data_IF_621493220892
#
_entry.id   IF_621493220892
#
_cell.length_a   1.000
_cell.length_b   1.000
_cell.length_c   1.000
_cell.angle_alpha   90.00
_cell.angle_beta   90.00
_cell.angle_gamma   90.00
#
_symmetry.space_group_name_H-M   'P 1'
#
loop_
_entity.id
_entity.type
_entity.pdbx_description
1 polymer ?
#
# COMPACT_ATOMS: atom_id res chain seq x y z
N UNK A 1 -1.94 -18.15 3.05
CA UNK A 1 -2.34 -17.04 4.22
C UNK A 1 -1.55 -17.18 5.84
N UNK A 2 -1.40 -18.23 6.64
CA UNK A 2 -0.77 -18.32 7.52
C UNK A 2 0.63 -19.07 7.21
N UNK A 3 0.84 -19.77 6.50
CA UNK A 3 1.76 -20.23 6.24
C UNK A 3 3.03 -18.90 5.22
N UNK A 4 2.45 -17.83 4.77
CA UNK A 4 3.15 -16.86 4.51
C UNK A 4 3.27 -16.33 5.41
N UNK A 5 2.22 -15.92 6.00
CA UNK A 5 3.09 -15.25 7.89
C UNK A 5 4.08 -15.75 8.23
N UNK A 6 4.45 -16.96 8.30
CA UNK A 6 6.12 -17.86 8.87
C UNK A 6 6.78 -17.40 8.21
N UNK A 7 6.68 -18.02 6.49
CA UNK A 7 7.99 -17.44 6.14
C UNK A 7 8.22 -16.08 6.03
N UNK A 8 7.39 -15.35 6.13
CA UNK A 8 7.97 -13.98 5.63
C UNK A 8 8.69 -13.59 7.50
N UNK A 9 8.36 -13.94 8.60
CA UNK A 9 8.79 -13.85 9.85
C UNK A 9 10.12 -14.22 9.55
N UNK A 10 10.47 -15.83 9.10
CA UNK A 10 12.01 -15.65 9.48
C UNK A 10 12.70 -15.17 8.44
N UNK A 11 11.98 -14.71 7.11
CA UNK A 11 12.95 -13.78 6.16
C UNK A 11 13.42 -12.87 6.53
N UNK A 12 12.84 -11.91 7.90
CA UNK A 12 12.10 -10.68 8.04
C UNK A 12 13.69 -10.67 9.07
N UNK A 13 14.16 -11.70 9.78
CA UNK A 13 15.12 -11.72 10.81
C UNK A 13 14.81 -11.12 12.05
N UNK A 14 13.50 -10.59 12.88
CA UNK A 14 13.50 -10.32 13.83
C UNK A 14 13.71 -11.49 14.88
N UNK A 15 14.18 -11.06 16.07
CA UNK A 15 13.79 -11.41 17.18
C UNK A 15 12.70 -11.70 17.14
N UNK A 16 12.54 -13.42 18.38
CA UNK A 16 11.24 -13.78 18.70
C UNK A 16 10.30 -12.87 20.16
N UNK A 17 11.36 -11.82 20.22
CA UNK A 17 10.80 -10.62 21.61
C UNK A 17 11.70 -9.83 21.12
N UNK A 18 10.72 -8.29 20.91
CA UNK A 18 11.99 -6.94 21.10
C UNK A 18 12.55 -7.23 22.30
N UNK A 19 13.28 -6.51 23.06
CA UNK A 19 14.34 -6.62 23.93
C UNK A 19 13.28 -5.43 24.92
N UNK A 20 12.68 -5.48 25.84
CA UNK A 20 11.80 -5.09 26.67
C UNK A 20 11.41 -5.76 28.37
N UNK A 21 11.54 -4.78 29.18
CA UNK A 21 11.45 -5.19 30.40
C UNK A 21 9.89 -5.84 30.74
N UNK A 22 9.52 -7.02 31.04
CA UNK A 22 7.89 -7.36 31.66
C UNK A 22 7.46 -8.52 30.78
N UNK A 23 6.63 -8.90 30.65
CA UNK A 23 6.01 -10.09 30.38
C UNK A 23 6.05 -10.53 28.88
N UNK A 24 6.77 -11.24 28.41
CA UNK A 24 6.47 -11.82 27.06
C UNK A 24 5.66 -12.50 26.06
N UNK A 25 4.31 -12.23 26.85
CA UNK A 25 3.15 -12.89 26.44
C UNK A 25 2.78 -13.03 24.55
N UNK A 26 3.31 -11.59 24.03
CA UNK A 26 3.16 -12.11 22.68
C UNK A 26 4.52 -12.05 21.45
N UNK A 27 4.97 -12.82 20.99
CA UNK A 27 6.05 -12.76 20.15
C UNK A 27 5.41 -11.76 19.03
N UNK A 28 7.17 -11.94 18.25
CA UNK A 28 6.71 -10.77 16.83
C UNK A 28 6.27 -11.21 15.84
N UNK A 29 6.09 -12.98 15.64
CA UNK A 29 5.47 -13.31 14.89
C UNK A 29 3.78 -13.00 14.74
N UNK A 30 2.96 -13.54 15.93
CA UNK A 30 2.31 -13.13 16.56
C UNK A 30 1.68 -11.75 16.49
N UNK A 31 2.40 -10.99 16.99
CA UNK A 31 1.88 -8.84 16.66
C UNK A 31 1.95 -8.86 14.99
N UNK A 32 2.89 -9.73 13.93
CA UNK A 32 2.97 -8.95 12.44
C UNK A 32 1.65 -9.78 11.79
N UNK A 33 1.13 -10.80 12.48
CA UNK A 33 -0.15 -11.80 11.76
C UNK A 33 -0.80 -10.89 12.01
N UNK A 34 -1.73 -10.62 13.54
CA UNK A 34 -2.31 -10.27 14.23
C UNK A 34 -2.68 -8.95 13.27
N UNK A 35 -2.04 -7.78 13.23
CA UNK A 35 -1.93 -6.56 12.97
C UNK A 35 -2.39 -6.76 11.08
N UNK A 36 -1.29 -7.76 10.69
CA UNK A 36 -2.24 -7.52 9.22
C UNK A 36 -3.77 -8.04 8.83
N UNK A 37 -3.97 -9.10 9.93
CA UNK A 37 -5.66 -9.55 10.10
C UNK A 37 -6.29 -8.36 10.27
N UNK A 38 -5.93 -7.66 11.64
CA UNK A 38 -6.73 -6.80 11.82
C UNK A 38 -7.01 -5.55 10.42
N UNK A 39 -5.44 -5.53 9.78
CA UNK A 39 -6.19 -4.29 8.19
C UNK A 39 -7.25 -5.05 7.63
N UNK A 40 -7.31 -6.80 7.62
CA UNK A 40 -7.77 -7.72 6.55
C UNK A 40 -9.58 -7.18 6.89
N UNK A 41 -9.69 -6.97 8.38
CA UNK A 41 -10.98 -7.57 9.17
C UNK A 41 -12.02 -5.86 8.77
N UNK A 42 -11.34 -4.76 8.63
CA UNK A 42 -11.89 -3.47 8.07
C UNK A 42 -12.82 -3.38 9.61
N UNK A 43 -12.77 -4.15 10.71
CA UNK A 43 -13.31 -3.90 11.85
C UNK A 43 -12.31 -2.70 12.88
N UNK A 44 -13.00 -1.64 14.04
CA UNK A 44 -12.86 -1.34 15.29
C UNK A 44 -11.51 -2.72 15.90
N UNK A 45 -10.75 -2.04 16.62
CA UNK A 45 -9.66 -2.69 17.88
C UNK A 45 -10.51 -3.38 18.29
N UNK A 46 -11.59 -3.29 19.49
CA UNK A 46 -12.74 -4.14 19.70
C UNK A 46 -12.53 -5.06 19.10
N UNK A 47 -13.80 -4.70 17.72
CA UNK A 47 -14.54 -5.65 17.56
C UNK A 47 -13.75 -7.36 16.73
N UNK A 48 -12.59 -6.35 16.36
CA UNK A 48 -11.32 -7.35 16.30
C UNK A 48 -11.28 -8.01 16.97
N UNK A 49 -11.21 -7.54 18.39
CA UNK A 49 -10.09 -8.18 19.48
C UNK A 49 -11.44 -9.54 19.97
N UNK A 50 -13.06 -9.06 19.58
CA UNK A 50 -13.88 -10.05 19.99
C UNK A 50 -13.89 -11.35 19.07
N UNK A 51 -14.21 -10.91 18.11
CA UNK A 51 -13.85 -11.87 16.53
C UNK A 51 -12.39 -12.96 16.93
N UNK A 52 -11.96 -12.19 17.50
CA UNK A 52 -10.56 -13.09 16.71
C UNK A 52 -10.72 -14.09 17.99
N UNK A 53 -11.31 -14.17 19.13
CA UNK A 53 -11.35 -15.09 20.20
C UNK A 53 -12.61 -16.61 19.67
N UNK A 54 -13.36 -16.34 18.84
CA UNK A 54 -14.05 -17.49 18.03
C UNK A 54 -13.22 -17.80 16.71
N UNK A 55 -12.00 -17.08 16.25
CA UNK A 55 -11.43 -17.55 14.55
C UNK A 55 -10.15 -18.80 14.89
N UNK A 56 -10.19 -19.27 13.75
CA UNK A 56 -9.02 -20.29 14.06
C UNK A 56 -7.61 -19.99 13.95
N UNK A 57 -7.60 -18.37 14.35
CA UNK A 57 -5.96 -17.88 14.38
C UNK A 57 -5.42 -18.23 15.38
N UNK A 58 -6.73 -18.07 16.66
CA UNK A 58 -6.13 -18.32 17.92
C UNK A 58 -5.19 -19.54 17.76
N UNK A 59 -5.73 -20.87 17.08
CA UNK A 59 -5.00 -22.13 17.35
C UNK A 59 -3.75 -21.88 16.30
N UNK A 60 -3.80 -21.55 15.34
CA UNK A 60 -2.87 -21.70 14.06
C UNK A 60 -1.50 -20.58 14.58
N UNK A 61 -1.87 -19.83 15.46
CA UNK A 61 -0.76 -18.77 15.92
C UNK A 61 -0.74 -19.05 17.31
N UNK A 62 -1.30 -20.18 17.63
CA UNK A 62 -0.85 -20.80 19.40
C UNK A 62 -1.19 -19.86 20.15
N UNK A 63 -2.18 -18.49 20.39
CA UNK A 63 -2.46 -17.57 21.57
C UNK A 63 -2.88 -18.17 22.28
N UNK A 64 -1.90 -17.80 23.70
CA UNK A 64 -2.53 -18.22 24.79
C UNK A 64 -3.49 -17.29 25.22
N UNK A 65 -3.20 -16.05 25.31
CA UNK A 65 -4.13 -15.17 25.13
C UNK A 65 -4.51 -14.31 24.40
N UNK A 66 -6.09 -13.57 24.22
CA UNK A 66 -6.49 -12.89 23.50
C UNK A 66 -5.91 -11.09 23.51
N UNK A 67 -4.99 -10.52 22.53
CA UNK A 67 -4.91 -8.60 23.24
C UNK A 67 -5.53 -7.77 22.73
N UNK A 68 -5.64 -7.27 24.41
CA UNK A 68 -7.21 -6.07 23.60
C UNK A 68 -6.81 -5.08 23.01
N UNK A 69 -7.63 -4.19 22.17
CA UNK A 69 -7.75 -3.03 21.84
C UNK A 69 -6.15 -2.28 22.15
N UNK A 70 -6.29 -1.69 22.91
CA UNK A 70 -4.99 -0.94 23.30
C UNK A 70 -3.48 -1.89 23.02
N UNK A 71 -3.57 -2.87 23.38
CA UNK A 71 -2.38 -3.68 23.18
C UNK A 71 -2.11 -3.60 21.25
N UNK A 72 -3.12 -3.92 20.83
CA UNK A 72 -3.25 -3.57 19.37
C UNK A 72 -2.45 -2.64 18.65
N UNK A 73 -3.33 -1.36 19.19
CA UNK A 73 -3.09 0.19 19.20
C UNK A 73 -1.61 0.59 19.57
N UNK A 74 -0.59 -0.18 20.48
CA UNK A 74 0.73 0.16 21.05
C UNK A 74 1.86 -0.88 19.91
N UNK A 75 1.05 -1.70 19.43
CA UNK A 75 1.93 -2.74 18.38
C UNK A 75 2.07 -2.01 17.28
N UNK A 76 0.84 -1.52 16.34
CA UNK A 76 0.92 0.04 15.87
C UNK A 76 1.69 0.74 15.63
N UNK A 77 2.06 1.32 17.15
CA UNK A 77 3.13 2.20 17.86
C UNK A 77 4.26 1.88 17.38
N UNK A 78 4.63 0.32 17.59
CA UNK A 78 6.01 -0.59 17.81
C UNK A 78 6.74 -0.42 16.81
N UNK A 79 5.95 -0.93 15.86
CA UNK A 79 6.87 -1.39 14.26
C UNK A 79 6.81 0.16 13.69
N UNK A 80 8.02 0.28 13.54
CA UNK A 80 8.74 1.33 13.00
C UNK A 80 8.77 1.13 11.01
N UNK A 81 8.49 2.59 10.18
CA UNK A 81 8.17 2.49 8.82
C UNK A 81 9.20 0.99 8.32
N UNK A 82 10.15 1.29 8.37
CA UNK A 82 11.11 1.12 8.20
C UNK A 82 11.36 -0.62 8.40
N UNK A 83 10.74 -1.26 9.51
CA UNK A 83 10.42 -2.38 9.83
C UNK A 83 9.58 -2.87 8.63
N UNK A 84 8.14 -2.43 8.27
CA UNK A 84 7.45 -2.41 7.59
C UNK A 84 7.41 -2.53 6.22
N UNK A 85 8.80 -1.52 5.82
CA UNK A 85 8.82 -1.72 4.64
C UNK A 85 10.04 -2.45 4.42
N UNK A 86 10.43 -2.91 5.20
CA UNK A 86 11.28 -4.75 4.82
C UNK A 86 10.37 -5.56 5.08
N UNK A 87 9.32 -5.32 5.66
CA UNK A 87 8.84 -6.83 5.05
C UNK A 87 7.99 -6.55 3.93
N UNK A 88 7.39 -5.70 3.59
CA UNK A 88 7.35 -5.53 2.35
C UNK A 88 8.21 -5.72 1.00
N UNK A 89 9.45 -5.23 1.22
CA UNK A 89 10.02 -5.69 0.46
C UNK A 89 10.88 -7.26 0.16
N UNK A 90 10.36 -8.14 0.81
CA UNK A 90 10.63 -9.56 0.86
C UNK A 90 9.02 -10.02 0.49
N UNK A 91 8.20 -9.40 -0.12
CA UNK A 91 7.45 -9.72 -0.74
C UNK A 91 7.60 -9.59 -2.30
N UNK A 92 8.55 -8.73 -2.70
CA UNK A 92 8.67 -8.15 -3.91
C UNK A 92 9.01 -9.34 -4.70
N UNK A 93 8.35 -9.42 -6.19
CA UNK A 93 8.64 -10.42 -7.36
C UNK A 93 10.46 -9.93 -7.61
N UNK A 94 11.22 -10.85 -8.38
CA UNK A 94 12.69 -10.89 -8.08
C UNK A 94 13.03 -10.01 -9.38
N UNK A 95 12.24 -10.21 -10.45
CA UNK A 95 12.26 -9.68 -11.98
C UNK A 95 11.85 -8.62 -12.35
N UNK A 96 11.85 -7.12 -11.93
CA UNK A 96 10.95 -6.55 -12.15
C UNK A 96 11.89 -5.38 -13.47
N UNK A 97 11.61 -5.09 -14.47
CA UNK A 97 11.94 -3.97 -15.24
C UNK A 97 10.78 -3.04 -15.82
N UNK A 98 9.18 -2.87 -16.02
CA UNK A 98 8.79 -2.49 -16.02
C UNK A 98 7.60 -2.25 -15.06
N UNK A 99 7.77 -0.21 -14.53
CA UNK A 99 7.27 0.25 -13.83
C UNK A 99 6.42 0.97 -13.55
N UNK A 100 4.94 1.19 -12.95
CA UNK A 100 4.63 2.34 -12.62
C UNK A 100 4.18 3.55 -11.68
N UNK A 101 4.45 4.93 -11.87
CA UNK A 101 3.53 5.61 -10.86
C UNK A 101 3.14 6.49 -10.85
N UNK A 102 1.80 6.34 -9.84
CA UNK A 102 0.94 7.65 -10.01
C UNK A 102 0.61 7.68 -8.46
N UNK A 103 -0.52 9.12 -8.02
CA UNK A 103 -1.14 9.71 -7.15
C UNK A 103 -2.44 9.13 -7.34
N UNK A 104 -2.95 9.58 -5.77
CA UNK A 104 -4.63 8.59 -5.83
C UNK A 104 -4.55 9.93 -4.01
N UNK A 105 -5.86 10.28 -4.07
CA UNK A 105 -6.20 10.94 -2.95
C UNK A 105 -6.87 9.65 -1.98
N UNK A 106 -6.75 9.43 -0.72
CA UNK A 106 -7.66 8.98 0.27
C UNK A 106 -7.80 9.37 1.02
N UNK A 107 -9.51 9.51 1.24
CA UNK A 107 -10.20 10.33 2.35
C UNK A 107 -9.73 9.54 3.93
N UNK A 108 -9.14 10.63 4.83
CA UNK A 108 -8.35 9.85 6.06
C UNK A 108 -8.76 11.27 7.09
N UNK A 109 -9.72 10.63 7.87
CA UNK A 109 -10.66 10.75 9.29
C UNK A 109 -11.94 11.33 8.79
N UNK A 110 -13.11 11.14 8.90
CA UNK A 110 -14.41 11.53 8.23
C UNK A 110 -14.61 13.14 9.62
N UNK A 111 -15.10 13.74 8.95
CA UNK A 111 -15.61 14.51 10.08
C UNK A 111 -16.99 14.17 9.63
N UNK A 112 -18.16 14.45 10.64
CA UNK A 112 -19.27 14.43 10.49
C UNK A 112 -19.65 15.50 9.45
N UNK A 113 -20.72 14.69 7.88
CA UNK A 113 -21.22 16.21 7.12
C UNK A 113 -22.29 17.43 7.82
N UNK A 114 -22.48 16.92 8.67
CA UNK A 114 -23.15 17.75 9.73
C UNK A 114 -22.40 18.93 10.70
N UNK A 115 -21.34 18.71 10.99
CA UNK A 115 -20.22 19.45 11.22
C UNK A 115 -19.58 20.52 9.89
N UNK A 116 -19.18 19.72 9.24
CA UNK A 116 -19.13 20.26 7.64
C UNK A 116 -20.47 21.32 7.60
N UNK A 117 -21.09 21.11 6.93
CA UNK A 117 -22.50 22.31 6.61
C UNK A 117 -22.61 23.09 7.55
N UNK A 118 -22.14 23.14 9.56
CA UNK A 118 -22.59 23.90 9.96
C UNK A 118 -21.20 24.93 9.93
N UNK A 119 -19.89 24.23 9.45
CA UNK A 119 -18.64 25.24 9.68
C UNK A 119 -19.27 26.53 8.51
N UNK A 120 -19.74 26.35 7.72
CA UNK A 120 -20.73 27.45 6.72
C UNK A 120 -19.14 27.03 5.47
N UNK A 121 -20.61 27.33 4.28
CA UNK A 121 -20.03 27.65 2.96
C UNK A 121 -18.84 28.41 2.41
N UNK A 122 -18.78 28.94 3.21
CA UNK A 122 -17.83 30.07 3.23
C UNK A 122 -16.11 29.65 2.62
N UNK A 123 -16.17 28.89 3.46
CA UNK A 123 -14.22 27.94 3.36
C UNK A 123 -14.82 26.76 3.30
N UNK A 124 -14.64 26.02 2.16
CA UNK A 124 -14.46 24.28 1.99
C UNK A 124 -13.08 24.23 3.14
N UNK A 125 -13.87 23.68 4.19
CA UNK A 125 -12.64 23.26 4.85
C UNK A 125 -11.74 22.25 4.08
N UNK A 126 -10.89 21.99 4.14
CA UNK A 126 -9.69 21.05 3.32
C UNK A 126 -10.15 19.78 4.07
N UNK A 127 -11.12 18.86 3.12
CA UNK A 127 -11.57 18.03 4.11
C UNK A 127 -9.97 17.11 4.27
N UNK A 128 -9.44 16.20 5.37
CA UNK A 128 -8.75 15.68 6.52
C UNK A 128 -8.21 14.83 4.85
N UNK A 129 -7.09 15.00 3.97
CA UNK A 129 -7.14 14.15 2.64
C UNK A 129 -5.45 13.72 2.52
N UNK A 130 -5.20 12.40 2.51
CA UNK A 130 -4.26 11.72 2.32
C UNK A 130 -3.67 11.57 1.24
N UNK A 131 -2.77 12.48 0.14
CA UNK A 131 -2.11 11.76 -0.66
C UNK A 131 -1.55 10.58 -1.18
N UNK A 132 -1.87 9.84 -1.60
CA UNK A 132 -1.19 8.39 -1.61
C UNK A 132 -0.18 8.13 -2.90
N UNK A 133 1.06 8.27 -3.52
CA UNK A 133 1.56 8.02 -4.75
C UNK A 133 1.99 6.73 -4.22
N UNK A 134 1.65 5.79 -5.23
CA UNK A 134 1.80 4.03 -5.49
C UNK A 134 3.24 4.08 -6.27
N UNK A 135 4.23 3.26 -6.47
CA UNK A 135 5.39 3.24 -6.92
C UNK A 135 5.05 1.39 -7.36
N UNK A 136 4.94 0.63 -8.61
CA UNK A 136 4.55 -0.59 -9.11
C UNK A 136 5.16 -1.30 -9.77
N UNK A 137 4.75 -2.80 -9.76
CA UNK A 137 5.59 -3.34 -10.53
C UNK A 137 4.34 -3.65 -11.60
N UNK A 138 4.40 -3.68 -12.64
CA UNK A 138 3.49 -3.33 -13.61
C UNK A 138 2.89 -4.96 -14.28
N UNK A 139 4.14 -5.83 -14.34
CA UNK A 139 3.47 -7.27 -14.33
C UNK A 139 3.08 -7.83 -13.24
N UNK A 140 3.26 -8.05 -12.05
CA UNK A 140 3.25 -8.45 -10.92
C UNK A 140 1.68 -7.87 -10.37
N UNK A 141 1.63 -6.60 -10.27
CA UNK A 141 1.00 -5.43 -9.84
C UNK A 141 1.40 -5.33 -8.35
N UNK A 142 2.45 -5.60 -8.13
CA UNK A 142 2.69 -5.41 -6.30
C UNK A 142 3.06 -4.02 -6.54
N UNK A 143 3.04 -3.68 -5.17
CA UNK A 143 3.32 -2.43 -4.67
C UNK A 143 4.94 -2.38 -4.10
N UNK A 144 5.72 -1.43 -5.05
CA UNK A 144 7.32 -1.66 -4.53
C UNK A 144 7.48 -0.77 -3.29
N UNK A 145 6.75 0.44 -3.45
CA UNK A 145 7.16 1.34 -2.56
C UNK A 145 5.49 2.29 -2.58
N UNK A 146 5.97 3.12 -1.64
CA UNK A 146 4.87 4.08 -1.52
C UNK A 146 4.78 5.89 -1.19
N UNK A 147 4.60 6.76 -1.12
CA UNK A 147 4.60 7.81 0.03
C UNK A 147 3.48 8.08 0.13
N UNK A 148 2.90 8.65 1.29
CA UNK A 148 1.97 8.84 2.29
C UNK A 148 1.94 10.29 2.57
N UNK A 149 1.32 11.47 2.18
CA UNK A 149 1.27 12.89 2.43
C UNK A 149 0.07 13.19 2.52
N UNK A 150 0.22 14.24 4.10
CA UNK A 150 -1.24 15.17 4.62
C UNK A 150 -1.21 16.28 4.21
N UNK A 151 -0.40 16.52 3.09
CA UNK A 151 -0.69 18.49 2.71
C UNK A 151 0.13 17.73 0.99
N UNK A 152 -0.89 18.94 0.30
CA UNK A 152 -0.33 18.70 -1.39
C UNK A 152 0.40 18.91 -1.47
N UNK A 153 1.20 18.23 -2.12
CA UNK A 153 2.74 18.07 -2.39
C UNK A 153 2.66 17.66 -3.90
N UNK A 154 3.50 18.28 -4.73
CA UNK A 154 4.31 18.02 -6.12
C UNK A 154 4.47 16.81 -6.76
N UNK A 155 3.37 16.09 -7.70
CA UNK A 155 3.77 14.49 -8.30
C UNK A 155 5.43 14.41 -7.71
N UNK A 156 6.33 15.19 -8.83
CA UNK A 156 7.53 14.82 -9.13
C UNK A 156 8.35 15.34 -7.84
N UNK A 157 7.55 15.79 -6.59
CA UNK A 157 8.61 15.69 -5.19
C UNK A 157 8.50 14.43 -4.86
N UNK A 158 7.56 14.03 -4.74
CA UNK A 158 6.83 12.81 -3.85
C UNK A 158 7.47 11.44 -4.42
N UNK A 159 7.58 11.65 -6.11
CA UNK A 159 8.17 10.64 -6.86
C UNK A 159 9.97 10.72 -6.14
N UNK A 160 10.15 11.82 -6.37
CA UNK A 160 11.57 11.78 -5.76
C UNK A 160 12.05 11.43 -4.22
N UNK A 161 11.10 11.53 -3.57
CA UNK A 161 11.32 10.85 -2.26
C UNK A 161 11.68 8.87 -2.08
N UNK A 162 10.26 8.36 -3.15
CA UNK A 162 10.09 7.08 -3.41
C UNK A 162 11.47 6.99 -4.29
N UNK A 163 11.76 7.26 -5.37
CA UNK A 163 13.33 6.75 -6.12
C UNK A 163 14.43 7.15 -5.33
N UNK A 164 15.14 8.04 -4.47
CA UNK A 164 15.70 7.95 -3.69
C UNK A 164 15.56 6.79 -2.99
N UNK A 165 14.92 5.94 -2.54
CA UNK A 165 14.80 5.16 -1.50
C UNK A 165 15.48 3.74 -2.16
N UNK A 166 14.48 3.69 -3.29
CA UNK A 166 14.66 2.34 -4.40
C UNK A 166 15.74 2.73 -5.23
N UNK A 167 16.57 1.10 -5.30
CA UNK A 167 16.99 0.67 -6.66
C UNK A 167 16.27 0.97 -7.81
N UNK A 168 16.72 1.57 -8.54
CA UNK A 168 16.28 1.89 -10.16
C UNK A 168 17.18 1.38 -11.48
N UNK A 169 18.42 0.58 -11.40
CA UNK A 169 18.91 -0.24 -12.51
C UNK A 169 18.03 -1.30 -13.10
N UNK A 170 17.93 -1.08 -14.24
CA UNK A 170 17.28 -1.48 -15.22
C UNK A 170 15.92 -1.44 -15.37
N UNK A 171 14.61 -0.54 -14.46
CA UNK A 171 13.60 -0.32 -14.53
C UNK A 171 13.23 0.60 -15.77
N UNK A 172 12.53 0.57 -16.20
CA UNK A 172 11.59 1.25 -16.96
C UNK A 172 10.36 1.89 -15.94
N UNK A 173 10.53 3.11 -15.86
CA UNK A 173 9.09 3.64 -14.84
C UNK A 173 8.35 4.53 -15.83
N UNK A 174 7.16 4.38 -15.65
CA UNK A 174 5.78 4.89 -16.21
C UNK A 174 5.43 5.91 -15.58
N UNK A 175 5.37 7.18 -15.74
CA UNK A 175 4.37 7.65 -14.83
C UNK A 175 3.83 8.99 -15.68
N UNK A 176 2.59 9.82 -15.14
CA UNK A 176 1.61 10.82 -15.46
C UNK A 176 2.53 12.23 -15.82
N UNK A 177 1.99 13.15 -16.94
CA UNK A 177 2.76 14.34 -17.21
C UNK A 177 2.77 15.26 -16.03
N UNK A 178 2.40 15.05 -14.74
CA UNK A 178 2.62 15.46 -13.50
C UNK A 178 3.49 14.78 -12.64
N UNK A 179 4.24 14.04 -13.71
CA UNK A 179 5.78 13.31 -13.20
C UNK A 179 6.90 14.24 -14.33
N UNK A 180 6.45 15.16 -15.05
CA UNK A 180 7.47 15.57 -15.76
C UNK A 180 8.75 16.63 -15.07
N UNK A 181 9.16 16.45 -15.17
CA UNK A 181 10.50 17.31 -14.64
C UNK A 181 12.15 16.71 -14.58
N UNK A 182 12.90 17.42 -15.31
CA UNK A 182 14.22 17.12 -15.57
C UNK A 182 15.09 16.62 -14.18
N UNK A 183 14.54 17.77 -13.22
CA UNK A 183 15.44 16.99 -11.41
C UNK A 183 14.76 15.15 -11.85
N UNK A 184 13.87 15.15 -11.64
CA UNK A 184 13.67 13.89 -11.56
C UNK A 184 14.08 13.01 -12.30
N UNK A 185 14.41 13.18 -13.92
CA UNK A 185 15.03 12.21 -14.78
C UNK A 185 16.25 11.86 -14.35
N UNK A 186 16.92 12.83 -14.40
CA UNK A 186 18.21 13.07 -14.14
C UNK A 186 18.02 12.25 -12.37
N UNK A 187 17.59 12.18 -11.78
CA UNK A 187 17.61 11.58 -9.86
C UNK A 187 17.96 9.80 -11.16
N UNK A 188 16.67 9.41 -12.37
CA UNK A 188 16.18 8.58 -12.04
C UNK A 188 17.50 7.57 -13.14
N UNK A 189 18.07 8.51 -14.27
CA UNK A 189 19.20 8.05 -14.56
C UNK A 189 20.18 7.49 -13.89
N UNK A 190 20.51 8.62 -13.11
CA UNK A 190 21.70 8.82 -12.22
C UNK A 190 21.69 7.50 -11.28
N UNK A 191 20.67 6.60 -11.37
CA UNK A 191 20.13 5.31 -10.14
C UNK A 191 19.91 4.04 -11.35
N UNK A 192 20.53 4.29 -13.04
CA UNK A 192 20.78 3.22 -13.47
C UNK A 192 18.87 2.77 -14.27
N UNK A 193 18.21 3.66 -13.86
CA UNK A 193 16.96 3.48 -14.55
C UNK A 193 16.47 4.38 -15.48
N UNK A 194 15.13 4.40 -16.72
CA UNK A 194 14.63 5.51 -17.03
C UNK A 194 13.05 5.83 -16.61
N UNK A 195 12.89 6.98 -16.93
CA UNK A 195 11.57 7.62 -16.69
C UNK A 195 10.80 7.95 -18.35
N UNK A 196 9.64 7.37 -18.18
CA UNK A 196 8.75 8.01 -19.44
C UNK A 196 7.49 8.80 -18.80
N UNK A 197 7.45 10.46 -19.18
CA UNK A 197 6.60 10.68 -18.37
C UNK A 197 5.89 11.67 -19.69
N UNK A 198 4.97 12.03 -19.76
CA UNK A 198 4.53 12.86 -21.30
C UNK A 198 5.01 14.75 -20.83
N UNK A 199 5.43 14.55 -22.09
CA UNK A 199 6.10 16.31 -21.56
C UNK A 199 4.60 17.01 -21.43
N UNK A 200 4.98 18.23 -20.40
CA UNK A 200 3.96 19.33 -20.05
C UNK A 200 4.26 20.53 -21.01
N UNK A 201 3.53 20.35 -22.02
CA UNK A 201 3.64 21.94 -22.89
C UNK A 201 3.48 23.06 -21.95
N UNK A 202 4.79 23.61 -21.77
CA UNK A 202 4.45 25.10 -20.83
C UNK A 202 4.31 26.15 -21.58
N UNK A 203 3.01 26.62 -21.62
CA UNK A 203 2.46 27.67 -22.25
C UNK A 203 2.19 27.48 -24.07
N UNK A 204 0.72 28.70 -24.33
CA UNK A 204 -0.04 28.29 -25.50
C UNK A 204 0.92 29.36 -26.05
N UNK A 205 2.17 29.57 -26.12
CA UNK A 205 2.35 30.91 -26.91
C UNK A 205 3.91 30.43 -27.54
N UNK A 206 3.82 29.11 -27.51
CA UNK A 206 4.96 28.71 -28.79
C UNK A 206 5.17 27.35 -28.87
N UNK A 207 4.04 26.98 -30.14
CA UNK A 207 4.19 25.39 -30.43
C UNK A 207 5.32 24.90 -30.85
N UNK A 208 6.43 25.91 -31.34
CA UNK A 208 7.47 25.30 -31.65
C UNK A 208 8.76 25.32 -30.89
N UNK A 209 8.81 25.68 -29.44
CA UNK A 209 9.57 25.35 -28.62
C UNK A 209 9.76 23.71 -28.15
N UNK A 210 11.56 23.71 -28.09
CA UNK A 210 11.30 22.08 -27.75
C UNK A 210 11.48 22.12 -25.88
N UNK A 211 11.10 20.78 -25.19
CA UNK A 211 11.45 21.25 -23.58
C UNK A 211 12.28 21.61 -23.58
N UNK A 212 12.87 22.27 -22.29
CA UNK A 212 14.07 22.03 -21.75
C UNK A 212 14.43 21.04 -21.15
N UNK A 213 15.80 20.47 -21.16
CA UNK A 213 16.25 19.83 -20.53
C UNK A 213 16.48 18.30 -21.56
N UNK A 214 17.80 17.64 -21.46
CA UNK A 214 18.17 16.49 -22.26
C UNK A 214 16.91 15.32 -22.39
N UNK A 215 16.80 14.90 -20.56
CA UNK A 215 15.62 13.48 -21.00
C UNK A 215 14.33 13.49 -20.89
N UNK A 216 14.27 15.09 -20.95
CA UNK A 216 12.54 15.04 -21.06
C UNK A 216 12.63 15.35 -22.81
N UNK A 217 13.51 15.50 -23.33
CA UNK A 217 13.28 15.52 -25.04
C UNK A 217 13.57 14.21 -25.15
N UNK A 218 14.14 13.29 -24.73
CA UNK A 218 13.78 12.00 -25.01
C UNK A 218 12.51 11.28 -24.82
N UNK A 219 11.23 12.49 -23.71
CA UNK A 219 10.04 11.70 -23.95
C UNK A 219 9.08 12.50 -25.17
N UNK A 220 9.55 12.80 -25.61
CA UNK A 220 9.08 13.66 -26.69
C UNK A 220 8.18 12.42 -27.84
N UNK A 221 9.02 11.15 -27.87
CA UNK A 221 8.27 9.91 -28.49
C UNK A 221 8.38 9.27 -27.06
N UNK A 222 7.41 9.12 -26.97
CA UNK A 222 6.29 7.74 -25.80
C UNK A 222 6.85 6.30 -26.41
N UNK A 223 7.36 5.19 -25.37
CA UNK A 223 7.17 3.88 -25.94
C UNK A 223 5.53 3.32 -26.32
N UNK A 224 5.44 2.61 -26.99
CA UNK A 224 4.28 1.86 -27.31
C UNK A 224 3.54 1.18 -25.96
N UNK A 225 4.70 0.67 -25.03
CA UNK A 225 3.87 -0.14 -23.95
C UNK A 225 3.53 1.42 -22.80
N UNK A 226 3.36 2.73 -23.09
CA UNK A 226 3.11 3.60 -21.97
C UNK A 226 1.37 3.65 -21.64
N UNK A 227 1.21 2.88 -22.30
CA UNK A 227 -0.44 2.64 -21.57
C UNK A 227 -0.85 1.88 -20.93
N UNK A 228 0.40 0.76 -20.53
CA UNK A 228 0.49 -0.12 -19.44
C UNK A 228 0.51 1.10 -17.79
N UNK A 229 0.85 1.88 -18.18
CA UNK A 229 0.65 3.04 -16.90
C UNK A 229 -0.56 3.36 -16.45
N UNK A 230 -1.75 2.59 -16.82
CA UNK A 230 -3.25 2.41 -16.14
C UNK A 230 -3.27 1.83 -15.12
N UNK A 231 -2.35 0.25 -15.26
CA UNK A 231 -2.53 -1.07 -14.37
C UNK A 231 -2.25 -0.24 -12.46
N UNK A 232 -1.27 1.48 -12.63
CA UNK A 232 -1.68 1.67 -11.21
C UNK A 232 -3.02 2.07 -10.66
N UNK A 233 -3.46 2.73 -11.64
CA UNK A 233 -5.08 2.90 -11.05
C UNK A 233 -5.82 2.12 -11.04
N UNK A 234 -5.79 0.87 -11.71
CA UNK A 234 -5.80 -0.50 -11.47
C UNK A 234 -5.53 -0.77 -10.02
N UNK A 235 -4.42 -0.67 -9.52
CA UNK A 235 -3.74 -1.26 -7.96
C UNK A 235 -4.53 0.15 -7.14
N UNK A 236 -4.70 1.37 -7.69
CA UNK A 236 -5.67 2.06 -7.06
C UNK A 236 -6.96 1.88 -6.81
N UNK A 237 -7.50 1.41 -7.31
CA UNK A 237 -9.07 1.26 -7.43
C UNK A 237 -9.19 -0.08 -6.08
N UNK A 238 -8.08 -1.33 -6.97
CA UNK A 238 -8.60 -2.41 -5.90
C UNK A 238 -8.14 -1.37 -4.35
N UNK A 239 -7.09 -1.44 -4.07
CA UNK A 239 -6.84 -0.70 -2.69
C UNK A 239 -8.31 0.03 -1.85
N UNK A 240 -8.80 1.29 -2.84
CA UNK A 240 -9.73 1.49 -2.04
C UNK A 240 -10.72 0.77 -2.02
N UNK A 241 -11.59 0.07 -3.41
CA UNK A 241 -12.68 -0.77 -2.96
C UNK A 241 -12.76 -1.93 -1.84
N UNK A 242 -11.42 -2.83 -2.17
CA UNK A 242 -11.09 -3.55 -1.16
C UNK A 242 -10.77 -3.76 0.06
N UNK A 243 -9.76 -2.75 0.23
CA UNK A 243 -9.23 -2.76 1.62
C UNK A 243 -9.10 -1.24 2.40
N UNK A 244 -9.53 -0.24 1.65
CA UNK A 244 -8.83 1.14 2.70
C UNK A 244 -10.00 2.20 1.81
N UNK A 245 -11.32 2.22 2.70
CA UNK A 245 -12.43 3.27 2.76
C UNK A 245 -11.66 4.67 2.92
N UNK A 246 -10.96 4.35 3.96
CA UNK A 246 -10.63 5.70 4.70
C UNK A 246 -9.27 5.27 5.92
N UNK A 247 -8.33 6.12 5.78
CA UNK A 247 -7.75 6.20 6.96
C UNK A 247 -8.29 6.87 8.67
N UNK A 248 -7.96 5.73 9.55
CA UNK A 248 -8.67 5.94 10.41
C UNK A 248 -7.65 6.44 12.07
N UNK A 249 -6.50 6.55 11.44
CA UNK A 249 -5.42 7.28 12.06
C UNK A 249 -5.15 8.63 12.07
N UNK A 250 -5.40 9.49 13.18
CA UNK A 250 -5.23 10.87 13.39
C UNK A 250 -3.68 11.68 12.75
N UNK A 251 -2.57 10.98 13.55
CA UNK A 251 -1.05 11.68 13.10
C UNK A 251 -0.61 10.74 12.17
N UNK A 252 -0.05 11.83 11.54
CA UNK A 252 0.67 11.70 10.15
C UNK A 252 1.68 10.05 10.29
N UNK A 253 2.42 9.99 11.12
CA UNK A 253 3.31 8.85 11.30
C UNK A 253 2.52 7.43 11.43
N UNK A 254 1.30 7.76 12.28
CA UNK A 254 0.15 6.68 12.18
C UNK A 254 -0.40 6.36 10.61
N UNK A 255 -0.90 7.48 10.04
CA UNK A 255 -1.40 7.28 8.59
C UNK A 255 -0.76 6.51 8.22
N UNK A 256 0.82 6.79 7.78
CA UNK A 256 1.85 6.32 6.94
C UNK A 256 1.97 4.72 7.83
N UNK A 257 2.07 4.34 8.77
CA UNK A 257 1.92 2.84 9.34
C UNK A 257 0.81 2.36 8.87
N UNK A 258 -0.64 3.21 9.52
CA UNK A 258 -2.25 1.82 8.77
C UNK A 258 -1.82 1.75 7.63
N UNK A 259 -1.11 2.80 6.59
CA UNK A 259 -1.31 2.25 5.12
C UNK A 259 -0.10 1.69 4.50
N UNK A 260 0.72 1.24 5.00
CA UNK A 260 2.08 0.58 4.66
C UNK A 260 1.35 -1.49 5.28
N UNK A 261 0.89 -1.19 6.46
CA UNK A 261 0.01 -2.48 6.85
C UNK A 261 -0.72 -2.93 5.40
N UNK A 262 -1.43 -2.05 4.93
CA UNK A 262 -2.68 -2.35 4.39
C UNK A 262 -1.24 -2.59 2.73
N UNK A 263 -0.37 -2.03 2.51
CA UNK A 263 0.32 -2.29 1.42
C UNK A 263 1.22 -3.58 1.54
N UNK A 264 1.53 -3.59 2.94
CA UNK A 264 1.90 -5.66 3.09
C UNK A 264 0.68 -6.81 2.63
N UNK A 265 -0.91 -6.57 3.16
CA UNK A 265 -1.57 -7.21 3.41
C UNK A 265 -2.39 -7.02 1.74
N UNK A 266 -1.85 -6.16 1.00
CA UNK A 266 -2.17 -6.41 -0.63
C UNK A 266 -1.13 -7.10 -1.33
N UNK A 267 0.41 -7.00 -1.13
CA UNK A 267 1.24 -7.58 -1.95
C UNK A 267 1.55 -8.84 -1.46
N UNK A 268 0.69 -9.43 0.11
CA UNK A 268 0.37 -11.06 0.29
C UNK A 268 -0.78 -11.74 -0.85
N UNK A 269 -1.81 -10.82 -0.87
CA UNK A 269 -3.10 -11.38 -1.29
C UNK A 269 -2.57 -11.84 -3.04
N UNK A 270 -1.86 -10.82 -3.81
CA UNK A 270 -1.11 -10.92 -4.46
C UNK A 270 -0.13 -11.92 -4.92
N UNK A 271 0.41 -12.32 -4.03
CA UNK A 271 1.62 -13.18 -4.14
C UNK A 271 0.85 -14.60 -3.81
N UNK A 272 -0.40 -14.23 -3.42
CA UNK A 272 -0.73 -16.14 -3.55
C UNK A 272 -1.52 -16.19 -4.39
N UNK A 273 -2.17 -15.14 -5.00
CA UNK A 273 -3.27 -15.20 -7.03
C UNK A 273 -1.65 -15.76 -7.94
N UNK A 274 -0.36 -14.91 -7.78
CA UNK A 274 0.40 -15.18 -8.91
C UNK A 274 1.15 -16.86 -8.41
N UNK A 275 1.02 -16.99 -7.14
CA UNK A 275 1.39 -18.77 -6.79
C UNK A 275 0.22 -19.55 -7.17
N UNK A 276 -0.88 -19.15 -7.56
CA UNK A 276 -1.81 -19.77 -7.90
C UNK A 276 -2.14 -20.21 -9.19
N UNK A 277 -1.57 -19.54 -10.79
CA UNK A 277 -1.15 -19.42 -11.82
C UNK A 277 -0.43 -20.13 -12.33
N UNK A 278 0.79 -20.28 -11.54
CA UNK A 278 1.95 -20.76 -11.70
C UNK A 278 1.61 -22.60 -11.69
N UNK A 279 0.47 -22.71 -11.10
CA UNK A 279 0.41 -24.16 -10.56
C UNK A 279 -0.98 -24.64 -10.31
N UNK A 280 -1.38 -25.79 -11.33
CA UNK A 280 -2.50 -26.46 -10.73
C UNK A 280 -2.99 -26.42 -9.71
N UNK A 281 -3.52 -25.63 -9.07
CA UNK A 281 -4.72 -25.65 -7.48
C UNK A 281 -5.76 -24.80 -7.75
N UNK A 282 -6.73 -24.83 -8.93
CA UNK A 282 -8.20 -24.63 -8.47
C UNK A 282 -8.52 -24.73 -6.89
N UNK A 283 -8.01 -25.42 -6.27
CA UNK A 283 -8.78 -25.65 -4.89
C UNK A 283 -9.04 -25.07 -4.13
N UNK A 284 -7.74 -23.99 -3.75
CA UNK A 284 -7.59 -22.75 -2.44
C UNK A 284 -8.61 -21.87 -2.60
N UNK A 285 -8.92 -21.49 -3.72
CA UNK A 285 -9.72 -19.94 -3.49
C UNK A 285 -11.16 -20.06 -2.88
N UNK A 286 -11.52 -21.51 -2.87
CA UNK A 286 -12.91 -21.62 -1.81
C UNK A 286 -13.10 -21.54 -0.12
N UNK A 287 -11.82 -21.98 0.29
CA UNK A 287 -11.87 -22.34 1.63
C UNK A 287 -11.30 -20.72 2.37
N UNK A 288 -10.51 -19.82 1.54
CA UNK A 288 -10.29 -18.50 1.91
C UNK A 288 -11.38 -17.66 2.50
N UNK A 289 -12.52 -17.51 1.94
CA UNK A 289 -13.83 -16.66 1.82
C UNK A 289 -14.53 -17.42 2.98
N UNK A 290 -14.47 -18.18 3.89
CA UNK A 290 -14.93 -18.88 4.93
C UNK A 290 -14.53 -17.88 6.06
N UNK A 291 -15.34 -16.76 6.62
CA UNK A 291 -15.06 -16.11 7.40
C UNK A 291 -16.86 -16.56 7.42
N UNK A 292 -17.30 -17.41 8.95
CA UNK A 292 -18.42 -17.71 8.89
C UNK A 292 -19.74 -16.70 8.33
N UNK A 293 -20.79 -16.64 7.48
CA UNK A 293 -21.68 -16.99 7.73
C UNK A 293 -22.36 -17.49 9.08
N UNK A 294 -23.15 -16.86 10.03
CA UNK A 294 -23.77 -18.06 10.62
C UNK A 294 -24.82 -18.99 9.85
N UNK A 295 -24.45 -19.83 10.22
CA UNK A 295 -25.47 -20.98 10.08
C UNK A 295 -27.11 -20.66 10.25
N UNK A 296 -28.00 -20.22 9.69
CA UNK A 296 -29.38 -19.95 9.57
C UNK A 296 -30.07 -18.58 8.57
N UNK A 297 -29.61 -19.03 7.36
CA UNK A 297 -30.77 -18.84 6.44
C UNK A 297 -31.32 -19.57 5.66
N UNK A 298 -32.28 -20.06 5.32
CA UNK A 298 -32.89 -20.52 4.19
C UNK A 298 -32.80 -20.12 2.91
N UNK A 299 -32.32 -21.33 2.21
CA UNK A 299 -32.85 -21.53 0.43
C UNK A 299 -33.81 -20.23 0.04
N UNK A 300 -32.71 -19.61 -0.55
CA UNK A 300 -33.75 -18.79 -2.17
C UNK A 300 -33.34 -19.01 -3.38
N UNK A 301 -33.72 -20.02 -4.09
CA UNK A 301 -33.50 -20.43 -5.65
C UNK A 301 -33.95 -19.06 -6.08
N UNK A 302 -32.84 -18.71 -6.77
CA UNK A 302 -33.01 -18.18 -8.67
C UNK A 302 -31.80 -17.78 -9.03
#
# INVERSE_FOLDING_TARGET
MHREFINLYHRLGLPLHFNHKGNKQFNNLQRISLLILYQRSKKSLVDFCEELKESLWVKWLSLKKIPGGSTLHDWLKLFKMIQIRKLNSLLKAKNISLTAIDGTGLDSWQRSRHYEKRVGEVHVPHMPYAKVDLFIDVKTQQILDFSLEVKRIHDAKVAGIIFKRNKLSGFDILADKGYDSEKLHKLVRSKGGKLFAPVRKMNKVSSNKKPGGKYRRECLELPEFMGMRSLVETVNSVLKRKQISSLRSKKKYMKQREFAWHVVLYNINRKIILGSEDGNQTFIFCQIFIWAIPDGADSIVF
#
